data_IF_487397943746
#
_entry.id   IF_487397943746
#
_cell.length_a   1.000
_cell.length_b   1.000
_cell.length_c   1.000
_cell.angle_alpha   90.00
_cell.angle_beta   90.00
_cell.angle_gamma   90.00
#
_symmetry.space_group_name_H-M   'P 1'
#
loop_
_entity.id
_entity.type
_entity.pdbx_description
1 polymer ?
#
# COMPACT_ATOMS: atom_id res chain seq x y z
N UNK A 1 1.32 -29.23 -2.28
CA UNK A 1 1.37 -29.12 -3.81
C UNK A 1 0.69 -26.99 -3.95
N UNK A 2 0.96 -26.63 -4.60
CA UNK A 2 0.65 -25.27 -4.79
C UNK A 2 0.40 -24.43 -6.11
N UNK A 3 -0.63 -23.80 -6.71
CA UNK A 3 -0.66 -23.09 -7.69
C UNK A 3 0.51 -22.21 -8.14
N UNK A 4 1.17 -22.21 -9.27
CA UNK A 4 1.82 -21.55 -9.61
C UNK A 4 1.40 -20.96 -10.82
N UNK A 5 2.00 -19.58 -11.49
CA UNK A 5 1.29 -18.42 -12.68
C UNK A 5 2.95 -18.77 -13.67
N UNK A 6 2.82 -18.86 -14.68
CA UNK A 6 4.01 -18.78 -16.07
C UNK A 6 2.86 -17.49 -16.86
N UNK A 7 4.01 -16.50 -17.86
CA UNK A 7 3.18 -15.66 -18.68
C UNK A 7 2.93 -16.10 -20.01
N UNK A 8 1.92 -16.01 -20.71
CA UNK A 8 1.59 -16.69 -21.94
C UNK A 8 2.85 -15.73 -23.09
N UNK A 9 3.90 -16.36 -23.24
CA UNK A 9 4.75 -15.31 -24.19
C UNK A 9 3.80 -14.50 -25.33
N UNK A 10 2.86 -15.42 -25.78
CA UNK A 10 2.27 -15.00 -27.05
C UNK A 10 1.02 -14.08 -26.90
N UNK A 11 0.86 -13.90 -25.62
CA UNK A 11 -0.27 -13.19 -24.66
C UNK A 11 0.02 -11.95 -24.23
N UNK A 12 -0.96 -11.13 -24.13
CA UNK A 12 -0.68 -9.51 -23.54
C UNK A 12 0.01 -9.99 -21.83
N UNK A 13 0.40 -8.60 -21.53
CA UNK A 13 1.02 -8.58 -20.19
C UNK A 13 0.77 -9.48 -19.06
N UNK A 14 -0.54 -9.34 -19.32
CA UNK A 14 -1.43 -10.13 -17.80
C UNK A 14 -2.34 -11.97 -18.31
N UNK A 15 -1.69 -12.41 -19.33
CA UNK A 15 -1.98 -13.14 -19.59
C UNK A 15 -1.05 -14.54 -19.29
N UNK A 16 -1.58 -15.38 -18.30
CA UNK A 16 -0.52 -16.26 -17.51
C UNK A 16 -1.57 -17.38 -18.02
N UNK A 17 -0.57 -18.56 -17.46
CA UNK A 17 -0.89 -19.79 -17.58
C UNK A 17 -0.75 -20.34 -16.07
N UNK A 18 -1.96 -20.89 -15.38
CA UNK A 18 -2.48 -21.66 -14.27
C UNK A 18 -1.63 -22.71 -13.69
N UNK A 19 -0.35 -23.07 -13.34
CA UNK A 19 -0.10 -24.76 -13.36
C UNK A 19 -0.14 -25.17 -11.36
N UNK A 20 0.13 -26.47 -11.16
CA UNK A 20 -0.10 -27.06 -10.12
C UNK A 20 1.47 -27.59 -9.93
N UNK A 21 2.37 -26.87 -9.03
CA UNK A 21 3.87 -27.29 -8.59
C UNK A 21 3.93 -28.59 -7.61
N UNK A 22 4.92 -29.03 -7.68
CA UNK A 22 4.87 -29.97 -6.06
C UNK A 22 6.10 -29.53 -5.67
N UNK A 23 6.22 -29.60 -4.14
CA UNK A 23 7.29 -29.21 -3.03
C UNK A 23 8.91 -28.75 -3.86
N UNK A 24 8.99 -29.40 -4.90
CA UNK A 24 10.56 -29.25 -5.47
C UNK A 24 10.20 -27.91 -6.46
N UNK A 25 9.00 -27.76 -7.15
CA UNK A 25 8.59 -26.24 -7.80
C UNK A 25 8.56 -26.78 -9.49
N UNK A 26 8.21 -28.40 -9.42
CA UNK A 26 7.90 -28.93 -10.78
C UNK A 26 6.76 -28.69 -10.66
N UNK A 27 6.51 -28.74 -12.16
CA UNK A 27 4.36 -28.71 -12.90
C UNK A 27 3.96 -30.07 -13.28
N UNK A 28 3.34 -30.52 -11.75
CA UNK A 28 2.04 -31.67 -12.06
C UNK A 28 1.15 -31.75 -12.61
N UNK A 29 0.66 -30.23 -13.07
CA UNK A 29 -0.74 -30.36 -13.31
C UNK A 29 -0.72 -28.80 -14.35
N UNK A 30 -1.23 -28.90 -15.15
CA UNK A 30 -1.47 -27.37 -16.34
C UNK A 30 -2.65 -27.21 -16.48
N UNK A 31 -3.35 -26.28 -15.95
CA UNK A 31 -4.60 -25.52 -16.21
C UNK A 31 -4.33 -24.23 -17.11
N UNK A 32 -5.38 -23.81 -17.78
CA UNK A 32 -5.26 -22.90 -18.91
C UNK A 32 -5.24 -21.56 -17.82
N UNK A 33 -5.27 -20.44 -18.98
CA UNK A 33 -5.56 -19.16 -18.07
C UNK A 33 -6.44 -18.96 -17.15
N UNK A 34 -7.56 -19.31 -16.75
CA UNK A 34 -8.88 -19.06 -16.18
C UNK A 34 -9.48 -20.51 -15.70
N UNK A 35 -8.81 -21.16 -15.01
CA UNK A 35 -9.02 -22.53 -14.01
C UNK A 35 -10.62 -22.32 -13.58
N UNK A 36 -11.79 -23.12 -13.78
CA UNK A 36 -12.98 -23.23 -13.44
C UNK A 36 -12.24 -23.88 -11.79
N UNK A 37 -13.19 -23.59 -11.03
CA UNK A 37 -13.29 -24.16 -9.59
C UNK A 37 -13.44 -25.72 -9.33
N UNK A 38 -14.41 -26.54 -10.56
CA UNK A 38 -14.39 -27.33 -11.09
C UNK A 38 -13.01 -28.06 -11.21
N UNK A 39 -12.44 -27.41 -12.08
CA UNK A 39 -11.12 -28.14 -12.44
C UNK A 39 -10.12 -28.32 -11.20
N UNK A 40 -10.02 -27.40 -10.17
CA UNK A 40 -9.04 -27.09 -9.26
C UNK A 40 -9.16 -27.95 -7.85
N UNK A 41 -10.86 -28.35 -8.02
CA UNK A 41 -11.38 -29.56 -6.92
C UNK A 41 -11.40 -30.53 -7.35
N UNK A 42 -10.92 -31.04 -8.65
CA UNK A 42 -10.85 -32.38 -9.14
C UNK A 42 -9.31 -32.55 -9.18
N UNK A 43 -8.76 -31.67 -9.50
CA UNK A 43 -6.90 -31.65 -9.51
C UNK A 43 -6.52 -32.01 -7.20
N UNK A 44 -7.41 -31.10 -6.75
CA UNK A 44 -7.34 -31.75 -5.19
C UNK A 44 -7.39 -33.38 -5.08
N UNK A 45 -8.59 -33.41 -5.27
CA UNK A 45 -9.12 -34.74 -5.41
C UNK A 45 -8.27 -35.68 -5.88
N UNK A 46 -7.73 -35.83 -7.15
CA UNK A 46 -6.09 -36.49 -7.88
C UNK A 46 -5.16 -36.99 -7.32
N UNK A 47 -4.75 -35.83 -6.06
CA UNK A 47 -3.59 -35.23 -5.84
C UNK A 47 -3.61 -35.81 -4.25
N UNK A 48 -4.99 -35.73 -3.76
CA UNK A 48 -4.66 -35.77 -2.32
C UNK A 48 -4.84 -35.04 -1.41
N UNK A 49 -4.55 -33.93 -1.71
CA UNK A 49 -3.98 -32.30 -1.36
C UNK A 49 -5.25 -31.06 -1.40
N UNK A 50 -5.13 -30.57 -0.52
CA UNK A 50 -6.13 -29.39 -0.41
C UNK A 50 -5.67 -28.51 -0.79
N UNK A 51 -5.99 -27.58 -2.06
CA UNK A 51 -5.43 -26.71 -2.40
C UNK A 51 -5.49 -25.34 -1.43
N UNK A 52 -5.26 -24.06 -1.19
CA UNK A 52 -5.50 -23.38 -0.38
C UNK A 52 -5.61 -22.17 -2.27
N UNK A 53 -7.03 -22.24 -1.99
CA UNK A 53 -7.28 -21.04 -3.50
C UNK A 53 -7.48 -20.02 -3.15
N UNK A 54 -6.99 -19.75 -1.76
CA UNK A 54 -7.01 -18.19 -1.18
C UNK A 54 -5.81 -17.33 -1.45
N UNK A 55 -4.47 -18.33 -1.35
CA UNK A 55 -3.17 -17.93 -1.10
C UNK A 55 -2.88 -17.92 -2.64
N UNK A 56 -3.32 -18.38 -3.07
CA UNK A 56 -3.04 -18.96 -4.94
C UNK A 56 -2.73 -18.12 -5.91
N UNK A 57 -3.12 -16.76 -5.52
CA UNK A 57 -3.18 -15.87 -7.55
C UNK A 57 -4.29 -16.21 -8.24
N UNK A 58 -5.22 -16.85 -7.74
CA UNK A 58 -6.79 -17.11 -8.72
C UNK A 58 -7.37 -15.61 -8.54
N UNK A 59 -7.98 -15.35 -9.89
CA UNK A 59 -7.98 -13.72 -10.45
C UNK A 59 -9.50 -14.05 -11.04
N UNK A 60 -10.63 -13.22 -10.86
CA UNK A 60 -11.65 -12.88 -10.90
C UNK A 60 -11.46 -12.73 -12.37
N UNK A 61 -12.59 -13.22 -13.08
CA UNK A 61 -12.80 -13.71 -14.78
C UNK A 61 -13.07 -11.96 -15.27
N UNK A 62 -13.73 -11.43 -14.42
CA UNK A 62 -14.65 -9.95 -15.23
C UNK A 62 -13.88 -8.80 -14.89
N UNK A 63 -13.04 -8.87 -13.78
CA UNK A 63 -12.48 -7.71 -13.12
C UNK A 63 -10.76 -7.67 -13.24
N UNK A 64 -10.45 -9.36 -13.53
CA UNK A 64 -9.00 -9.35 -13.28
C UNK A 64 -8.02 -9.30 -11.85
N UNK A 65 -9.05 -9.09 -10.71
CA UNK A 65 -8.59 -9.03 -9.24
C UNK A 65 -7.90 -9.94 -8.95
N UNK A 66 -7.14 -10.77 -7.78
CA UNK A 66 -6.92 -11.70 -7.07
C UNK A 66 -8.33 -11.70 -6.24
N UNK A 67 -8.86 -13.16 -5.65
CA UNK A 67 -9.67 -13.34 -5.11
C UNK A 67 -8.90 -13.67 -3.56
N UNK A 68 -9.48 -12.82 -2.72
CA UNK A 68 -8.70 -12.95 -1.52
C UNK A 68 -9.46 -13.33 -0.40
N UNK A 69 -10.81 -13.16 -0.54
CA UNK A 69 -12.10 -13.88 0.61
C UNK A 69 -12.70 -14.36 0.70
N UNK A 70 -13.61 -13.86 -0.73
CA UNK A 70 -14.92 -14.64 -0.96
C UNK A 70 -15.10 -14.64 -2.41
N UNK A 71 -15.25 -15.86 -3.21
CA UNK A 71 -15.24 -15.86 -4.63
C UNK A 71 -17.39 -16.43 -4.80
N UNK A 72 -17.50 -16.49 -5.62
CA UNK A 72 -18.89 -17.21 -5.98
C UNK A 72 -18.23 -18.00 -7.86
N UNK A 73 -18.68 -19.20 -7.96
CA UNK A 73 -18.49 -20.15 -9.10
C UNK A 73 -19.70 -19.65 -10.42
N UNK A 74 -19.42 -19.03 -11.44
CA UNK A 74 -20.47 -18.94 -12.65
C UNK A 74 -20.87 -20.50 -13.26
N UNK A 75 -22.06 -20.49 -13.67
CA UNK A 75 -22.69 -21.80 -14.26
C UNK A 75 -21.65 -22.39 -15.20
N UNK A 76 -20.91 -21.35 -15.77
CA UNK A 76 -19.25 -22.22 -16.62
C UNK A 76 -18.37 -22.44 -16.10
N UNK A 77 -18.55 -22.36 -14.52
CA UNK A 77 -17.11 -22.62 -13.77
C UNK A 77 -16.51 -21.66 -13.14
N UNK A 78 -16.34 -20.55 -14.10
CA UNK A 78 -14.85 -19.94 -13.81
C UNK A 78 -15.50 -18.76 -12.18
N UNK A 79 -14.41 -18.32 -11.52
CA UNK A 79 -14.15 -18.04 -10.57
C UNK A 79 -14.44 -16.29 -10.41
N UNK A 80 -15.11 -15.75 -10.01
CA UNK A 80 -15.40 -14.11 -9.43
C UNK A 80 -15.29 -13.78 -8.59
N UNK A 81 -14.70 -12.68 -8.16
CA UNK A 81 -14.37 -11.83 -6.57
C UNK A 81 -16.17 -11.77 -6.45
N UNK A 82 -16.32 -11.64 -5.21
CA UNK A 82 -17.27 -11.15 -3.91
C UNK A 82 -17.85 -9.71 -5.14
N UNK A 83 -17.29 -9.04 -5.50
CA UNK A 83 -17.70 -7.51 -5.94
C UNK A 83 -18.61 -7.76 -7.24
N UNK A 84 -17.67 -8.99 -8.12
CA UNK A 84 -18.27 -9.54 -9.69
C UNK A 84 -19.41 -10.03 -9.39
N UNK A 85 -19.55 -10.94 -8.19
CA UNK A 85 -21.09 -12.01 -8.04
C UNK A 85 -22.10 -11.17 -7.85
N UNK A 86 -21.92 -10.22 -6.64
CA UNK A 86 -22.83 -9.58 -6.21
C UNK A 86 -23.58 -8.42 -7.32
N UNK A 87 -22.71 -7.74 -7.87
CA UNK A 87 -23.26 -6.95 -9.56
C UNK A 87 -23.82 -7.80 -10.60
N UNK A 88 -24.19 -9.19 -10.60
CA UNK A 88 -25.02 -9.63 -11.44
C UNK A 88 -26.98 -9.42 -11.00
N UNK A 89 -26.81 -8.79 -9.70
CA UNK A 89 -28.31 -9.09 -9.00
C UNK A 89 -29.08 -7.58 -9.13
N UNK A 90 -28.25 -6.73 -10.20
CA UNK A 90 -28.80 -5.75 -10.70
C UNK A 90 -28.72 -4.13 -10.08
N UNK A 91 -28.00 -3.89 -9.00
CA UNK A 91 -28.10 -2.90 -8.10
C UNK A 91 -26.74 -2.60 -8.74
N UNK A 92 -26.14 -1.63 -9.46
CA UNK A 92 -24.87 -0.57 -9.87
C UNK A 92 -24.88 0.34 -8.28
N UNK A 93 -24.04 -0.84 -7.50
CA UNK A 93 -23.22 0.04 -6.33
C UNK A 93 -21.64 0.85 -6.91
N UNK A 94 -22.05 2.21 -7.11
CA UNK A 94 -21.24 2.96 -7.32
C UNK A 94 -19.86 2.35 -8.22
N UNK A 95 -20.25 2.04 -9.53
CA UNK A 95 -18.88 1.56 -9.94
C UNK A 95 -17.58 2.15 -10.19
N UNK A 96 -16.99 1.13 -9.77
CA UNK A 96 -15.34 1.86 -9.91
C UNK A 96 -14.50 1.91 -11.55
N UNK A 97 -14.79 2.95 -12.12
CA UNK A 97 -14.38 3.31 -13.59
C UNK A 97 -12.63 3.30 -13.58
N UNK A 98 -12.65 2.12 -14.53
CA UNK A 98 -11.40 1.59 -14.84
C UNK A 98 -10.95 2.13 -16.27
N UNK A 99 -9.20 2.84 -16.31
CA UNK A 99 -9.39 3.01 -17.89
C UNK A 99 -7.98 3.26 -17.70
N UNK A 100 -7.18 3.71 -18.86
CA UNK A 100 -5.87 4.34 -18.74
C UNK A 100 -5.16 5.51 -18.67
N UNK A 101 -4.54 5.39 -17.72
CA UNK A 101 -3.50 6.51 -17.61
C UNK A 101 -2.80 7.23 -18.74
N UNK A 102 -3.14 8.35 -19.08
CA UNK A 102 -2.21 9.13 -20.71
C UNK A 102 -0.47 9.62 -20.64
N UNK A 103 -0.71 9.78 -18.85
CA UNK A 103 0.71 10.48 -18.01
C UNK A 103 2.14 9.82 -18.90
N UNK A 104 2.65 10.52 -19.35
CA UNK A 104 4.28 9.85 -19.76
C UNK A 104 5.19 10.36 -18.61
N UNK A 105 5.60 10.85 -17.26
CA UNK A 105 6.01 11.02 -17.00
C UNK A 105 6.25 9.76 -15.88
N UNK A 106 7.76 8.66 -15.97
CA UNK A 106 7.79 7.36 -14.83
C UNK A 106 8.06 7.43 -13.93
N UNK A 107 9.11 8.64 -13.88
CA UNK A 107 10.12 8.94 -12.38
C UNK A 107 9.67 10.05 -12.16
N UNK A 108 9.60 10.77 -11.03
CA UNK A 108 9.23 11.96 -10.07
C UNK A 108 10.25 12.38 -9.49
N UNK A 109 10.89 13.12 -8.90
CA UNK A 109 11.86 13.66 -7.98
C UNK A 109 10.71 14.23 -6.56
N UNK A 110 11.19 13.13 -5.32
CA UNK A 110 10.13 13.42 -4.42
C UNK A 110 10.54 13.93 -3.20
N UNK A 111 9.59 15.27 -2.88
CA UNK A 111 9.97 15.82 -1.36
C UNK A 111 10.02 14.73 -0.32
N UNK A 112 9.36 13.44 -0.35
CA UNK A 112 9.61 12.84 0.71
C UNK A 112 10.93 12.41 1.48
N UNK A 113 11.56 12.94 0.72
CA UNK A 113 13.42 12.80 1.04
C UNK A 113 13.65 13.38 2.20
N UNK A 114 12.83 14.74 2.98
CA UNK A 114 12.84 15.25 3.50
C UNK A 114 12.37 13.96 5.28
N UNK A 115 11.94 13.27 4.68
CA UNK A 115 11.06 12.05 5.53
C UNK A 115 11.61 10.82 5.52
N UNK A 116 12.45 10.89 4.96
CA UNK A 116 13.80 9.98 4.78
C UNK A 116 13.11 8.67 4.18
N UNK A 117 11.95 8.79 3.32
CA UNK A 117 11.39 7.77 2.96
C UNK A 117 11.96 7.68 1.25
N UNK A 118 12.08 8.53 0.16
CA UNK A 118 12.11 7.98 -0.86
C UNK A 118 12.93 9.28 -1.15
N UNK A 119 13.95 9.16 -2.54
CA UNK A 119 14.35 10.21 -3.24
C UNK A 119 13.29 10.54 -4.31
N UNK A 120 12.85 9.38 -4.74
CA UNK A 120 11.71 9.11 -6.55
C UNK A 120 10.90 8.23 -6.06
N UNK A 121 9.81 9.03 -7.06
CA UNK A 121 8.43 8.18 -6.58
C UNK A 121 7.78 7.55 -8.35
N UNK A 122 7.58 6.24 -8.22
CA UNK A 122 6.30 5.80 -9.45
C UNK A 122 5.24 5.72 -8.87
N UNK A 123 4.65 5.96 -9.71
CA UNK A 123 3.42 5.39 -9.12
C UNK A 123 2.51 4.90 -10.25
N UNK A 124 2.09 3.20 -10.49
CA UNK A 124 1.31 2.92 -11.03
C UNK A 124 0.26 2.72 -11.44
N UNK A 125 -0.82 3.80 -10.76
CA UNK A 125 -1.87 4.50 -11.35
C UNK A 125 -2.34 5.73 -10.70
N UNK A 126 -2.98 6.16 -10.94
CA UNK A 126 -3.58 7.30 -11.15
C UNK A 126 -5.45 7.09 -10.36
N UNK A 127 -5.69 7.38 -8.94
CA UNK A 127 -6.76 6.81 -8.17
C UNK A 127 -6.40 5.81 -6.90
N UNK A 128 -7.05 5.71 -6.41
CA UNK A 128 -6.74 4.13 -5.63
C UNK A 128 -7.83 3.26 -4.70
N UNK A 129 -7.97 2.32 -5.03
CA UNK A 129 -9.05 1.20 -4.80
C UNK A 129 -9.71 1.61 -3.65
N UNK A 130 -8.52 1.57 -2.35
CA UNK A 130 -8.86 1.78 -1.08
C UNK A 130 -10.07 2.49 -0.58
N UNK A 131 -9.91 3.70 -1.29
CA UNK A 131 -10.72 4.79 -1.04
C UNK A 131 -10.87 5.86 0.24
N UNK A 132 -9.73 5.15 1.00
CA UNK A 132 -9.37 6.40 2.66
C UNK A 132 -9.91 7.60 2.48
N UNK A 133 -10.89 7.72 3.58
CA UNK A 133 -11.34 9.08 4.00
C UNK A 133 -10.48 9.86 4.00
N UNK A 134 -9.85 9.48 4.85
CA UNK A 134 -8.49 10.95 5.21
C UNK A 134 -7.22 10.97 4.53
N UNK A 135 -7.21 9.97 2.92
CA UNK A 135 -6.16 10.02 2.33
C UNK A 135 -5.78 11.39 1.78
N UNK A 136 -4.51 12.01 1.62
CA UNK A 136 -4.47 13.42 1.11
C UNK A 136 -4.04 13.30 -0.40
N UNK A 137 -3.49 12.42 -0.83
CA UNK A 137 -3.23 12.06 -2.80
C UNK A 137 -3.90 13.13 -2.92
N UNK A 138 -5.82 13.06 -3.18
CA UNK A 138 -6.24 13.34 -4.19
C UNK A 138 -6.60 14.97 -3.85
N UNK A 139 -6.15 15.50 -2.66
CA UNK A 139 -5.86 17.25 -2.70
C UNK A 139 -4.58 17.92 -2.82
N UNK A 140 -3.49 17.08 -3.09
CA UNK A 140 -2.27 16.98 -4.31
C UNK A 140 -2.20 18.31 -5.44
N UNK A 141 -1.05 18.86 -6.03
CA UNK A 141 -1.37 19.41 -7.23
C UNK A 141 -1.24 18.69 -8.09
N UNK A 142 -0.89 17.54 -8.12
CA UNK A 142 -0.61 16.12 -8.74
C UNK A 142 -1.71 15.65 -9.38
N UNK A 143 -2.89 15.64 -8.60
CA UNK A 143 -4.36 15.47 -9.43
C UNK A 143 -4.62 16.26 -8.88
N UNK A 144 -4.94 17.52 -8.65
CA UNK A 144 -5.92 18.89 -8.92
C UNK A 144 -5.21 19.66 -10.26
N UNK A 145 -3.95 19.42 -10.85
CA UNK A 145 -3.88 19.53 -12.12
C UNK A 145 -4.35 18.86 -13.85
N UNK A 146 -5.36 17.57 -12.77
CA UNK A 146 -5.68 16.65 -13.84
C UNK A 146 -7.21 16.39 -13.98
N UNK A 147 -7.79 17.17 -13.27
CA UNK A 147 -9.44 17.09 -13.10
C UNK A 147 -9.71 17.25 -14.23
N UNK A 148 -9.74 17.87 -15.33
CA UNK A 148 -9.82 17.78 -16.75
C UNK A 148 -9.84 16.09 -17.39
N UNK A 149 -8.68 15.86 -17.50
CA UNK A 149 -8.26 14.48 -17.73
C UNK A 149 -9.43 13.22 -17.08
N UNK A 150 -9.35 13.55 -15.51
CA UNK A 150 -10.46 12.68 -14.56
C UNK A 150 -11.83 12.90 -15.07
N UNK A 151 -12.15 14.24 -15.48
CA UNK A 151 -13.52 13.65 -15.98
C UNK A 151 -13.91 13.38 -17.42
N UNK A 152 -12.58 13.65 -18.20
CA UNK A 152 -13.09 12.68 -19.42
C UNK A 152 -12.55 11.56 -19.25
N UNK A 153 -12.01 10.58 -18.94
CA UNK A 153 -11.47 9.56 -18.54
C UNK A 153 -11.85 8.79 -17.43
N UNK A 154 -12.63 9.01 -16.43
CA UNK A 154 -13.50 8.20 -15.62
C UNK A 154 -14.66 9.00 -14.94
N UNK A 155 -14.81 10.57 -15.03
CA UNK A 155 -16.26 10.89 -15.19
C UNK A 155 -16.16 11.85 -13.88
N UNK A 156 -15.28 11.64 -13.38
CA UNK A 156 -14.77 12.15 -11.99
C UNK A 156 -14.81 13.79 -11.85
N UNK A 157 -16.11 14.07 -10.56
CA UNK A 157 -16.79 15.64 -10.51
C UNK A 157 -15.68 16.37 -9.67
N UNK A 158 -15.53 15.53 -7.79
CA UNK A 158 -14.59 15.97 -7.17
C UNK A 158 -14.12 14.76 -6.64
N UNK A 159 -12.20 14.64 -7.43
CA UNK A 159 -11.06 13.65 -6.90
C UNK A 159 -11.11 13.62 -5.65
N UNK A 160 -11.19 14.57 -4.49
CA UNK A 160 -11.29 13.96 -3.49
C UNK A 160 -12.51 12.99 -2.71
N UNK A 161 -14.14 13.43 -3.21
CA UNK A 161 -15.24 12.95 -2.69
C UNK A 161 -14.90 11.64 -3.56
N UNK A 162 -14.37 11.60 -4.85
CA UNK A 162 -14.41 10.44 -6.18
C UNK A 162 -13.76 9.44 -5.77
N UNK A 163 -12.60 9.68 -4.74
CA UNK A 163 -11.98 8.77 -4.30
C UNK A 163 -11.91 7.73 -3.59
N UNK A 164 -11.89 6.78 -4.76
CA UNK A 164 -11.88 5.18 -4.41
C UNK A 164 -12.94 4.67 -5.52
N UNK A 165 -13.31 5.52 -6.26
CA UNK A 165 -14.11 5.57 -7.81
C UNK A 165 -13.88 5.31 -8.83
N UNK A 166 -12.38 5.41 -8.97
CA UNK A 166 -11.75 5.52 -10.33
C UNK A 166 -10.72 5.35 -10.38
N UNK A 167 -10.12 3.88 -11.78
CA UNK A 167 -8.42 3.53 -11.33
C UNK A 167 -7.82 3.75 -12.61
N UNK A 168 -7.06 4.81 -12.57
CA UNK A 168 -6.31 4.95 -14.24
C UNK A 168 -5.03 4.07 -14.07
N UNK A 169 -4.76 3.02 -14.77
CA UNK A 169 -3.66 2.24 -14.43
C UNK A 169 -2.84 2.64 -15.83
N UNK A 170 -1.54 2.29 -15.49
CA UNK A 170 -0.12 2.73 -16.64
C UNK A 170 0.48 1.07 -16.50
N UNK A 171 -0.35 0.60 -17.77
CA UNK A 171 -0.34 -0.78 -18.30
C UNK A 171 1.32 -1.17 -18.66
N UNK A 172 2.20 0.23 -19.68
CA UNK A 172 3.31 0.34 -20.30
C UNK A 172 4.15 0.79 -19.42
N UNK A 173 3.55 0.55 -17.82
CA UNK A 173 5.45 1.59 -17.13
C UNK A 173 6.12 0.58 -16.85
N UNK A 174 6.27 -0.35 -16.94
CA UNK A 174 7.68 -1.54 -16.95
C UNK A 174 8.49 -1.44 -18.07
N UNK A 175 7.90 -1.30 -19.46
CA UNK A 175 8.56 -1.17 -20.30
C UNK A 175 8.75 0.42 -20.42
N UNK A 176 8.48 1.65 -20.10
CA UNK A 176 9.48 2.62 -20.21
C UNK A 176 10.26 3.00 -18.81
N UNK A 177 10.15 1.95 -17.96
CA UNK A 177 11.19 2.17 -16.51
C UNK A 177 12.41 1.35 -17.27
N UNK A 178 12.08 0.40 -17.83
CA UNK A 178 13.25 -0.12 -19.24
C UNK A 178 13.76 0.90 -19.78
N UNK A 179 13.60 1.48 -20.59
CA UNK A 179 13.82 2.56 -21.84
C UNK A 179 14.24 3.59 -20.73
N UNK A 180 13.73 4.18 -19.77
CA UNK A 180 14.48 5.39 -19.16
C UNK A 180 15.27 4.85 -18.82
N UNK A 181 15.69 3.81 -18.05
CA UNK A 181 17.23 3.33 -17.36
C UNK A 181 17.74 3.16 -18.11
N UNK A 182 17.79 2.62 -19.29
CA UNK A 182 18.34 2.56 -19.95
C UNK A 182 19.46 3.81 -21.11
N UNK A 183 18.58 4.95 -20.70
CA UNK A 183 19.05 6.20 -20.83
C UNK A 183 19.41 6.79 -20.20
N UNK A 184 19.85 6.46 -18.45
CA UNK A 184 19.82 7.26 -17.61
C UNK A 184 21.35 7.39 -17.84
N UNK A 185 22.12 8.76 -17.35
CA UNK A 185 22.99 8.53 -16.66
C UNK A 185 23.43 8.72 -15.32
N UNK A 186 23.47 7.82 -14.68
CA UNK A 186 23.42 7.15 -13.30
C UNK A 186 25.04 8.16 -12.66
N UNK A 187 25.67 8.67 -13.02
CA UNK A 187 26.77 9.08 -12.63
C UNK A 187 26.46 11.15 -11.89
N UNK A 188 25.91 11.40 -13.38
CA UNK A 188 25.32 12.34 -14.00
C UNK A 188 23.85 12.98 -13.30
N UNK A 189 23.28 12.09 -13.60
CA UNK A 189 21.62 12.30 -13.52
C UNK A 189 20.71 11.52 -12.11
N UNK A 190 21.93 10.84 -11.41
CA UNK A 190 20.74 9.91 -10.44
C UNK A 190 21.38 10.69 -9.06
N UNK A 191 20.57 10.36 -8.10
CA UNK A 191 20.93 11.54 -6.97
C UNK A 191 21.91 9.81 -6.16
N UNK A 192 23.18 10.23 -6.05
CA UNK A 192 23.45 9.72 -5.01
C UNK A 192 23.43 10.10 -3.69
N UNK A 193 23.44 9.26 -2.21
CA UNK A 193 23.42 9.87 -1.12
C UNK A 193 24.36 9.10 -0.41
N UNK A 194 24.73 9.21 1.17
CA UNK A 194 25.75 8.34 1.84
C UNK A 194 25.53 6.87 1.54
N UNK A 195 24.78 6.24 1.11
CA UNK A 195 23.92 5.24 1.13
C UNK A 195 23.76 5.31 -0.28
N UNK A 196 24.25 4.92 -0.83
CA UNK A 196 24.29 4.39 -2.60
C UNK A 196 23.44 5.27 -3.87
N UNK A 197 22.88 4.52 -4.26
CA UNK A 197 22.20 5.59 -5.27
C UNK A 197 20.68 5.52 -4.34
N UNK A 198 19.65 6.84 -4.94
CA UNK A 198 18.85 7.42 -4.50
C UNK A 198 17.37 6.21 -4.25
N UNK A 199 17.03 6.28 -3.25
CA UNK A 199 15.87 5.14 -2.99
C UNK A 199 14.95 6.00 -4.28
N UNK A 200 13.52 4.76 -4.96
CA UNK A 200 12.61 4.73 -5.69
C UNK A 200 11.51 4.23 -4.67
N UNK A 201 10.50 5.13 -4.08
CA UNK A 201 9.33 4.54 -3.32
C UNK A 201 8.40 4.40 -4.62
N UNK A 202 7.52 3.11 -4.56
CA UNK A 202 6.35 2.95 -4.90
C UNK A 202 5.04 3.14 -4.23
N UNK A 203 4.04 3.24 -4.43
CA UNK A 203 2.84 3.82 -3.91
C UNK A 203 2.42 4.97 -2.59
N UNK A 204 3.47 6.02 -3.49
CA UNK A 204 3.17 7.58 -3.20
C UNK A 204 1.98 8.22 -3.28
N UNK A 205 0.88 7.84 -4.20
CA UNK A 205 0.06 8.91 -4.49
C UNK A 205 -1.17 7.51 -5.13
N UNK A 206 -0.81 5.97 -4.74
CA UNK A 206 -1.79 4.70 -5.11
C UNK A 206 -1.54 3.78 -4.08
N UNK A 207 -2.40 2.77 -4.04
CA UNK A 207 -1.67 1.67 -3.82
C UNK A 207 -1.28 0.94 -4.66
N UNK A 208 0.21 0.28 -5.11
CA UNK A 208 0.65 -0.67 -6.19
C UNK A 208 0.48 -2.15 -5.89
N UNK A 209 -0.32 -2.62 -5.07
CA UNK A 209 -1.01 -3.69 -4.58
C UNK A 209 -2.43 -3.74 -4.20
N UNK A 210 -2.87 -3.05 -4.70
CA UNK A 210 -4.17 -2.34 -4.54
C UNK A 210 -5.41 -3.77 -5.22
N UNK A 211 -4.71 -4.38 -5.87
CA UNK A 211 -5.44 -5.47 -7.52
C UNK A 211 -4.54 -5.94 -8.01
N UNK A 212 -5.23 -6.87 -8.94
CA UNK A 212 -3.81 -7.93 -9.81
C UNK A 212 -3.17 -7.11 -10.57
N UNK A 213 -3.61 -6.17 -11.20
CA UNK A 213 -3.31 -5.42 -12.36
C UNK A 213 -1.99 -4.63 -11.70
N UNK A 214 -2.83 -3.76 -10.89
CA UNK A 214 -1.63 -2.92 -10.22
C UNK A 214 -0.23 -3.55 -10.06
N UNK A 215 -0.81 -5.06 -9.11
CA UNK A 215 0.31 -6.14 -8.81
C UNK A 215 1.97 -6.18 -9.86
N UNK A 216 0.62 -6.72 -11.38
CA UNK A 216 1.37 -7.20 -12.31
C UNK A 216 2.54 -6.20 -12.74
N UNK A 217 1.92 -4.67 -12.77
CA UNK A 217 2.81 -3.40 -12.89
C UNK A 217 4.25 -3.46 -11.94
N UNK A 218 3.57 -3.54 -10.87
CA UNK A 218 4.65 -3.42 -9.38
C UNK A 218 5.60 -4.45 -9.96
N UNK A 219 5.06 -5.49 -9.86
CA UNK A 219 6.44 -6.46 -10.22
C UNK A 219 7.29 -6.52 -11.32
N UNK A 220 6.79 -5.83 -12.94
CA UNK A 220 7.44 -5.50 -13.67
C UNK A 220 8.62 -4.53 -13.61
N UNK A 221 7.83 -3.20 -12.46
CA UNK A 221 8.59 -1.99 -12.01
C UNK A 221 9.75 -2.67 -11.45
N UNK A 222 9.37 -3.00 -10.36
CA UNK A 222 10.38 -3.09 -9.22
C UNK A 222 11.78 -4.64 -9.77
N UNK A 223 11.14 -5.39 -10.99
CA UNK A 223 12.71 -6.02 -11.49
C UNK A 223 13.30 -4.94 -12.55
N UNK A 224 12.69 -4.01 -13.35
CA UNK A 224 13.93 -3.67 -13.66
C UNK A 224 14.44 -2.49 -12.61
N UNK A 225 13.94 -2.41 -11.52
CA UNK A 225 14.91 -1.22 -11.19
C UNK A 225 15.88 -1.65 -10.11
N UNK A 226 15.55 -3.21 -9.68
CA UNK A 226 16.42 -4.33 -9.44
C UNK A 226 17.68 -4.32 -9.89
N UNK A 227 17.41 -5.08 -11.15
CA UNK A 227 18.47 -4.75 -12.35
C UNK A 227 19.23 -3.78 -12.85
N UNK A 228 18.97 -2.77 -12.17
CA UNK A 228 19.57 -1.69 -12.44
C UNK A 228 20.26 -1.12 -10.94
N UNK A 229 19.98 -2.11 -10.02
CA UNK A 229 21.02 -1.94 -8.70
C UNK A 229 20.55 -0.75 -7.94
N UNK A 230 19.41 -0.57 -8.27
CA UNK A 230 18.09 0.65 -7.57
C UNK A 230 17.53 0.43 -6.63
N UNK A 231 17.70 0.93 -5.15
CA UNK A 231 17.34 0.37 -4.20
C UNK A 231 15.11 0.65 -4.32
N UNK A 232 14.62 -0.27 -3.87
CA UNK A 232 13.34 0.09 -3.99
C UNK A 232 12.72 0.22 -2.35
N UNK A 233 11.60 1.33 -1.95
CA UNK A 233 10.44 0.83 -1.51
C UNK A 233 9.03 0.57 -1.38
N UNK A 234 8.37 0.10 -0.84
CA UNK A 234 7.64 -0.59 -1.16
C UNK A 234 6.41 -0.31 -0.28
N UNK A 235 5.23 0.65 -0.30
CA UNK A 235 4.41 0.37 0.82
C UNK A 235 2.92 0.62 0.35
N UNK A 236 2.48 -0.71 1.26
CA UNK A 236 0.65 -1.27 0.49
C UNK A 236 0.02 -1.16 1.97
N UNK A 237 -1.25 -1.21 1.34
CA UNK A 237 -2.27 -1.67 2.15
C UNK A 237 -2.75 -3.18 1.88
N UNK A 238 -2.33 -4.03 0.84
CA UNK A 238 -2.83 -4.95 0.47
C UNK A 238 -1.72 -6.02 0.98
N UNK A 239 -2.30 -7.38 1.37
CA UNK A 239 -1.62 -8.27 1.80
C UNK A 239 -1.34 -9.01 0.06
N UNK A 240 -1.62 -8.78 -1.52
CA UNK A 240 -1.25 -8.70 -2.44
C UNK A 240 0.40 -8.54 -2.66
N UNK A 241 0.81 -8.38 -2.09
CA UNK A 241 2.56 -7.99 -1.93
C UNK A 241 2.94 -9.33 -1.82
N UNK A 242 2.66 -10.32 -0.89
CA UNK A 242 3.02 -11.55 -0.68
C UNK A 242 3.54 -12.34 -2.10
N UNK A 243 2.62 -11.99 -2.99
CA UNK A 243 2.75 -12.67 -4.18
C UNK A 243 4.14 -12.53 -4.43
N UNK A 244 4.67 -11.51 -4.60
CA UNK A 244 5.85 -11.13 -4.73
C UNK A 244 7.11 -11.00 -4.13
N UNK A 245 7.15 -12.18 -2.82
CA UNK A 245 8.38 -12.11 -1.75
C UNK A 245 9.40 -12.72 -2.30
N UNK A 246 9.38 -13.66 -3.64
CA UNK A 246 10.11 -14.38 -4.61
C UNK A 246 11.20 -13.48 -5.02
N UNK A 247 10.91 -12.12 -5.66
CA UNK A 247 11.26 -11.14 -6.08
C UNK A 247 12.37 -10.06 -5.11
N UNK A 248 11.27 -10.13 -4.12
CA UNK A 248 12.10 -9.27 -2.83
C UNK A 248 13.14 -10.21 -2.06
N UNK A 249 13.34 -11.48 -2.06
CA UNK A 249 14.83 -12.30 -1.54
C UNK A 249 15.62 -12.30 -2.86
N UNK A 250 15.15 -12.33 -4.18
CA UNK A 250 16.08 -12.56 -5.60
C UNK A 250 16.70 -10.69 -5.39
N UNK A 251 15.80 -10.14 -4.63
CA UNK A 251 16.76 -8.85 -4.79
C UNK A 251 17.84 -8.20 -3.43
N UNK A 252 17.94 -9.41 -2.71
CA UNK A 252 19.56 -9.67 -1.87
C UNK A 252 19.49 -8.08 -1.21
N UNK A 253 18.13 -7.68 -0.16
CA UNK A 253 18.28 -6.56 0.34
C UNK A 253 17.52 -4.95 -0.58
N UNK A 254 18.06 -4.99 -2.21
CA UNK A 254 17.48 -3.74 -2.55
C UNK A 254 15.53 -3.67 -2.04
N UNK A 255 15.16 -4.27 -1.65
CA UNK A 255 13.67 -3.90 -1.73
C UNK A 255 13.24 -4.25 -0.49
N UNK A 256 12.71 -2.89 0.36
CA UNK A 256 12.09 -2.98 1.87
C UNK A 256 10.88 -2.73 1.11
N UNK A 257 9.94 -3.56 2.38
CA UNK A 257 8.40 -3.98 1.87
C UNK A 257 7.96 -3.00 3.11
N UNK A 258 6.92 -2.36 3.12
CA UNK A 258 6.13 -2.10 4.48
C UNK A 258 4.52 -2.10 4.39
N UNK A 259 4.23 -1.92 5.46
CA UNK A 259 2.45 -1.95 5.34
C UNK A 259 1.90 -0.62 6.08
N UNK A 260 0.85 -0.39 5.86
CA UNK A 260 -0.12 0.65 7.13
C UNK A 260 -0.56 0.13 7.39
N UNK A 261 -0.83 0.21 8.63
CA UNK A 261 -1.51 0.26 10.00
C UNK A 261 -1.89 0.74 11.02
N UNK A 262 -3.40 1.70 11.06
CA UNK A 262 -3.28 2.63 11.59
C UNK A 262 -3.75 2.46 12.73
N UNK A 263 -4.14 1.34 12.90
CA UNK A 263 -5.07 0.62 13.87
C UNK A 263 -5.17 -0.80 14.03
N UNK A 264 -5.53 -1.08 15.28
CA UNK A 264 -6.43 -2.42 15.16
C UNK A 264 -7.67 -2.69 15.00
N UNK A 265 -8.60 -1.92 15.44
CA UNK A 265 -9.90 -1.51 15.09
C UNK A 265 -10.56 -2.07 14.30
N UNK A 266 -10.89 -3.27 13.50
CA UNK A 266 -10.70 -3.52 12.14
C UNK A 266 -12.68 -2.48 11.81
N UNK A 267 -13.32 -2.58 12.87
CA UNK A 267 -14.24 -1.82 12.51
C UNK A 267 -14.49 -0.48 12.27
N UNK A 268 -13.45 0.33 13.10
CA UNK A 268 -13.45 1.47 12.82
C UNK A 268 -12.42 2.02 11.75
N UNK A 269 -11.51 1.10 11.34
CA UNK A 269 -10.46 0.96 9.93
C UNK A 269 -11.72 0.74 8.78
N UNK A 270 -12.59 -0.25 8.91
CA UNK A 270 -12.87 -0.20 7.90
C UNK A 270 -14.29 1.15 7.77
N UNK A 271 -14.80 1.75 8.34
CA UNK A 271 -15.36 2.97 8.46
C UNK A 271 -14.37 4.07 7.91
N UNK A 272 -13.22 4.36 8.27
CA UNK A 272 -12.18 4.83 7.54
C UNK A 272 -11.84 4.56 5.95
N UNK A 273 -11.32 3.44 5.53
CA UNK A 273 -10.64 2.61 4.92
C UNK A 273 -11.77 1.89 4.19
N UNK A 274 -12.78 2.00 3.63
CA UNK A 274 -14.06 1.42 3.62
C UNK A 274 -13.61 -0.06 2.52
N UNK A 275 -12.57 -0.15 1.32
CA UNK A 275 -12.26 -0.65 0.49
C UNK A 275 -11.12 -1.50 0.61
N UNK A 276 -10.44 -1.21 1.87
CA UNK A 276 -8.82 -1.71 1.88
C UNK A 276 -9.03 -2.68 3.16
N UNK A 277 -8.28 -4.05 2.70
CA UNK A 277 -7.99 -4.94 3.56
C UNK A 277 -8.12 -4.78 5.08
N UNK A 278 -8.51 -5.89 5.98
CA UNK A 278 -8.24 -5.42 7.49
C UNK A 278 -6.83 -5.46 8.40
N UNK A 279 -6.90 -4.73 9.22
CA UNK A 279 -5.55 -4.65 9.63
C UNK A 279 -4.69 -5.94 10.07
N UNK A 280 -5.70 -7.00 10.31
CA UNK A 280 -4.58 -8.07 10.52
C UNK A 280 -4.13 -8.66 9.00
N UNK A 281 -5.22 -8.49 8.43
CA UNK A 281 -4.42 -9.09 7.06
C UNK A 281 -3.24 -8.55 6.52
N UNK A 282 -3.07 -7.48 6.83
CA UNK A 282 -2.19 -6.53 6.46
C UNK A 282 -0.86 -6.76 7.05
N UNK A 283 -1.36 -7.34 8.48
CA UNK A 283 0.35 -7.49 9.81
C UNK A 283 0.45 -9.18 8.96
N UNK A 284 -0.53 -10.26 9.02
CA UNK A 284 -0.61 -11.52 8.38
C UNK A 284 0.80 -11.38 7.14
N UNK A 285 0.53 -10.20 6.13
CA UNK A 285 1.35 -10.20 5.04
C UNK A 285 2.64 -9.83 5.76
N UNK A 286 2.71 -9.09 6.27
CA UNK A 286 4.19 -8.42 6.66
C UNK A 286 4.56 -9.39 7.40
N UNK A 287 4.13 -10.30 8.69
CA UNK A 287 4.85 -11.53 8.90
C UNK A 287 4.92 -12.58 7.91
N UNK A 288 4.75 -12.56 7.36
CA UNK A 288 5.19 -13.75 5.64
C UNK A 288 6.25 -13.01 5.09
N UNK A 289 6.58 -11.50 4.98
CA UNK A 289 7.43 -10.92 4.67
C UNK A 289 8.91 -10.87 5.87
N UNK A 290 8.67 -10.82 7.08
CA UNK A 290 9.64 -11.05 8.39
C UNK A 290 9.95 -12.53 8.03
N UNK A 291 9.27 -13.45 8.07
CA UNK A 291 9.67 -15.29 7.72
C UNK A 291 10.48 -15.44 6.71
N UNK A 292 10.34 -14.50 5.46
CA UNK A 292 10.99 -14.49 3.90
C UNK A 292 12.20 -13.76 4.38
N UNK A 293 12.41 -13.49 5.76
CA UNK A 293 13.90 -12.55 5.95
C UNK A 293 14.20 -11.45 4.58
N UNK A 294 13.03 -10.51 4.29
CA UNK A 294 13.37 -9.64 3.43
C UNK A 294 12.79 -8.35 4.42
N UNK A 295 13.75 -7.15 3.83
CA UNK A 295 13.50 -5.73 4.92
C UNK A 295 12.62 -5.17 4.87
N UNK A 296 11.92 -4.70 5.54
CA UNK A 296 10.47 -4.25 6.40
C UNK A 296 10.42 -3.33 7.12
N UNK A 297 9.23 -2.64 7.00
CA UNK A 297 8.68 -1.19 7.68
C UNK A 297 7.50 -1.27 8.22
N UNK A 298 7.45 -0.55 8.95
CA UNK A 298 5.66 -0.12 9.30
C UNK A 298 5.59 1.25 8.95
N UNK A 299 4.38 1.76 8.47
CA UNK A 299 3.59 2.97 8.87
C UNK A 299 2.36 2.76 9.57
N UNK A 300 3.04 3.39 10.63
CA UNK A 300 1.91 3.53 11.43
C UNK A 300 0.81 4.88 11.25
N UNK A 301 0.57 4.88 10.37
CA UNK A 301 0.03 6.48 10.23
C UNK A 301 -1.29 6.67 8.88
N UNK A 302 -2.30 7.22 9.11
CA UNK A 302 -2.36 8.47 10.15
C UNK A 302 -3.01 7.46 11.66
N UNK A 303 -1.98 7.89 12.67
CA UNK A 303 -2.59 7.39 14.02
C UNK A 303 -4.15 8.50 14.55
N UNK A 304 -5.56 7.77 14.51
CA UNK A 304 -6.50 8.04 14.90
C UNK A 304 -6.85 8.93 16.59
N UNK A 305 -6.76 10.02 16.27
CA UNK A 305 -7.22 10.96 17.47
C UNK A 305 -7.29 10.22 18.85
N UNK A 306 -8.42 9.43 18.74
CA UNK A 306 -8.65 8.84 20.10
C UNK A 306 -8.08 7.70 21.17
N UNK A 307 -7.16 7.07 19.70
CA UNK A 307 -6.04 6.04 20.57
C UNK A 307 -5.92 6.64 21.60
N UNK A 308 -6.28 5.71 23.06
CA UNK A 308 -5.55 5.73 23.99
C UNK A 308 -4.04 4.54 24.22
N UNK A 309 -3.73 4.83 25.35
CA UNK A 309 -2.22 4.59 25.88
C UNK A 309 -2.11 2.73 25.81
N UNK A 310 -3.27 1.86 25.49
CA UNK A 310 -3.37 0.44 26.05
C UNK A 310 -3.38 0.05 24.59
N UNK A 311 -4.27 0.51 23.30
CA UNK A 311 -4.21 0.48 22.10
C UNK A 311 -2.66 0.78 21.32
N UNK A 312 -2.44 1.58 21.30
CA UNK A 312 -0.64 2.08 21.33
C UNK A 312 -0.18 1.47 21.71
N UNK A 313 0.11 0.66 22.99
CA UNK A 313 0.85 -0.40 23.15
C UNK A 313 0.74 -1.96 22.56
N UNK A 314 -0.85 -1.81 22.33
CA UNK A 314 -0.82 -3.17 21.90
C UNK A 314 -0.50 -3.22 20.31
N UNK A 315 -0.82 -2.17 19.53
CA UNK A 315 -0.26 -1.78 18.29
C UNK A 315 1.06 -1.81 17.92
N UNK A 316 2.40 -1.27 18.75
CA UNK A 316 3.48 -1.48 19.27
C UNK A 316 3.39 -2.73 19.25
N UNK A 317 3.43 -3.90 20.02
CA UNK A 317 3.21 -5.03 20.39
C UNK A 317 3.00 -6.03 19.40
N UNK A 318 2.36 -5.65 18.62
CA UNK A 318 2.53 -6.24 17.03
C UNK A 318 2.95 -6.18 15.94
N UNK A 319 3.91 -4.93 16.03
CA UNK A 319 5.30 -4.49 15.15
C UNK A 319 6.21 -5.22 15.42
N UNK A 320 5.96 -5.36 17.07
CA UNK A 320 7.34 -5.91 17.29
C UNK A 320 7.80 -7.49 17.31
N UNK A 321 6.74 -7.52 16.71
CA UNK A 321 6.73 -9.25 16.39
C UNK A 321 7.21 -9.60 15.58
N UNK A 322 7.07 -8.47 14.30
CA UNK A 322 8.23 -8.75 13.13
C UNK A 322 8.64 -8.09 12.56
N UNK A 323 9.86 -7.68 13.76
CA UNK A 323 10.79 -6.80 13.50
C UNK A 323 11.15 -6.21 12.42
N UNK A 324 10.77 -5.29 12.52
CA UNK A 324 10.72 -3.64 11.41
C UNK A 324 12.18 -2.99 12.02
N UNK A 325 12.69 -3.06 10.46
CA UNK A 325 13.58 -1.79 10.60
C UNK A 325 13.22 -0.67 11.33
N UNK A 326 12.38 0.09 10.43
CA UNK A 326 11.54 1.44 11.14
C UNK A 326 10.05 1.22 11.41
N UNK A 327 9.17 1.87 12.28
CA UNK A 327 8.52 2.20 12.59
C UNK A 327 7.64 3.64 11.86
N UNK A 328 7.23 3.98 10.91
CA UNK A 328 7.06 5.59 10.65
C UNK A 328 5.74 5.80 11.67
N UNK A 329 5.75 6.82 11.86
CA UNK A 329 4.52 7.37 12.80
C UNK A 329 4.35 8.50 12.25
N UNK A 330 2.94 8.98 11.96
CA UNK A 330 2.08 10.37 12.05
C UNK A 330 0.84 10.56 12.41
N UNK A 331 0.46 11.37 13.19
CA UNK A 331 -0.64 11.52 13.69
C UNK A 331 -1.58 11.90 12.37
N UNK A 332 -3.21 11.87 12.40
CA UNK A 332 -4.40 12.31 11.35
C UNK A 332 -3.88 13.78 11.24
N UNK A 333 -3.47 13.78 10.62
CA UNK A 333 -3.32 15.22 9.74
C UNK A 333 -4.34 16.14 8.61
N UNK A 334 -5.16 17.05 9.11
CA UNK A 334 -6.17 18.02 8.26
C UNK A 334 -5.16 18.38 6.71
N UNK A 335 -5.79 17.60 5.75
CA UNK A 335 -5.69 18.01 4.35
C UNK A 335 -6.73 17.60 3.15
N UNK A 336 -7.05 18.95 2.54
CA UNK A 336 -8.11 19.26 1.68
C UNK A 336 -9.52 19.26 2.56
N UNK A 337 -10.73 18.03 2.41
CA UNK A 337 -11.44 17.69 2.98
C UNK A 337 -11.73 16.26 4.06
N UNK A 338 -10.42 16.25 3.86
CA UNK A 338 -10.37 14.80 4.85
C UNK A 338 -10.62 14.39 5.54
N UNK A 339 -11.29 16.00 6.93
CA UNK A 339 -11.40 15.62 8.19
C UNK A 339 -13.07 15.50 8.08
N UNK A 340 -13.49 16.51 7.25
CA UNK A 340 -14.92 16.33 6.72
C UNK A 340 -15.14 14.70 6.11
N UNK A 341 -14.64 14.26 5.58
CA UNK A 341 -15.05 13.25 5.12
C UNK A 341 -14.64 12.07 6.42
N UNK A 342 -13.83 11.88 7.17
CA UNK A 342 -13.53 11.53 8.49
C UNK A 342 -14.89 11.13 9.29
N UNK A 343 -15.06 12.65 9.41
CA UNK A 343 -16.17 13.12 10.29
C UNK A 343 -17.75 12.21 9.91
N UNK A 344 -17.73 12.06 8.93
CA UNK A 344 -18.99 11.90 7.90
C UNK A 344 -19.04 10.14 8.31
N UNK A 345 -17.91 9.60 7.35
CA UNK A 345 -17.94 8.08 7.89
C UNK A 345 -17.77 7.78 9.32
N UNK A 346 -17.50 8.36 10.48
CA UNK A 346 -17.28 7.75 11.45
C UNK A 346 -18.85 8.28 12.60
N UNK A 347 -19.56 9.32 11.95
CA UNK A 347 -21.00 9.55 12.75
C UNK A 347 -21.62 8.55 12.02
N UNK A 348 -21.64 7.96 10.62
CA UNK A 348 -22.29 6.60 9.79
C UNK A 348 -21.94 5.59 10.30
N UNK A 349 -20.95 5.40 10.77
CA UNK A 349 -20.92 3.85 11.66
C UNK A 349 -21.06 4.16 13.03
N UNK A 350 -21.26 4.97 13.54
CA UNK A 350 -21.50 5.11 15.00
C UNK A 350 -20.61 5.63 15.96
N UNK A 351 -19.41 5.48 15.62
CA UNK A 351 -18.28 6.17 16.31
C UNK A 351 -18.40 7.79 16.79
N UNK A 352 -19.43 7.54 17.45
CA UNK A 352 -19.59 9.31 17.70
C UNK A 352 -18.37 10.28 18.40
N UNK A 353 -17.77 9.02 19.40
CA UNK A 353 -16.76 9.40 19.84
C UNK A 353 -15.21 10.24 19.29
N UNK A 354 -15.34 9.36 18.43
CA UNK A 354 -14.26 9.78 17.07
C UNK A 354 -14.54 10.83 16.73
N UNK A 355 -15.92 11.00 15.98
CA UNK A 355 -16.36 12.10 15.68
C UNK A 355 -15.99 13.49 16.17
N UNK A 356 -16.47 13.41 17.57
CA UNK A 356 -16.56 14.41 18.44
C UNK A 356 -15.25 14.94 18.53
N UNK A 357 -14.13 13.91 18.77
CA UNK A 357 -12.47 14.12 18.76
C UNK A 357 -12.19 14.91 17.44
N UNK A 358 -12.69 14.26 16.11
CA UNK A 358 -12.17 14.98 14.90
C UNK A 358 -12.96 16.18 14.70
N UNK A 359 -13.72 16.61 15.15
CA UNK A 359 -14.60 18.38 15.21
C UNK A 359 -13.81 18.54 15.97
N UNK A 360 -13.12 18.62 17.46
CA UNK A 360 -12.68 19.31 17.82
C UNK A 360 -11.32 19.68 17.50
N UNK A 361 -10.35 18.64 16.48
CA UNK A 361 -9.38 18.72 16.44
C UNK A 361 -9.26 20.06 14.68
N UNK A 362 -10.25 19.74 14.56
CA UNK A 362 -10.45 20.46 12.98
C UNK A 362 -9.67 21.95 13.08
N UNK A 363 -9.87 22.36 14.78
CA UNK A 363 -9.49 23.76 15.02
C UNK A 363 -7.67 23.74 14.44
N UNK A 364 -6.79 24.47 13.99
CA UNK A 364 -5.56 24.27 13.73
C UNK A 364 -4.91 24.27 15.00
N UNK A 365 -5.20 25.16 16.85
CA UNK A 365 -4.74 25.22 17.79
C UNK A 365 -5.04 23.81 18.69
N UNK A 366 -6.05 23.11 18.27
CA UNK A 366 -6.36 21.86 19.16
C UNK A 366 -5.84 21.20 18.77
N UNK A 367 -5.90 20.89 16.98
CA UNK A 367 -4.62 19.55 16.04
C UNK A 367 -3.54 20.25 16.88
N UNK A 368 -2.99 21.32 16.93
CA UNK A 368 -1.19 20.97 16.85
C UNK A 368 -1.13 20.34 18.69
N UNK A 369 -1.87 21.06 19.54
CA UNK A 369 -1.87 20.31 20.76
C UNK A 369 -1.89 18.59 20.52
N UNK A 370 -2.99 18.12 19.91
CA UNK A 370 -3.04 16.51 19.62
C UNK A 370 -1.84 16.28 19.31
N UNK A 371 -1.75 16.35 18.09
CA UNK A 371 -0.72 15.85 17.23
C UNK A 371 1.07 15.74 17.95
N UNK A 372 1.19 16.94 18.66
CA UNK A 372 2.45 17.12 19.96
C UNK A 372 2.41 15.75 20.76
N UNK A 373 1.24 15.72 21.66
CA UNK A 373 0.92 14.84 22.72
C UNK A 373 0.42 13.48 21.78
N UNK A 374 -0.01 13.15 21.21
CA UNK A 374 0.10 11.73 20.44
C UNK A 374 1.65 11.61 19.89
N UNK A 375 2.41 12.41 19.45
CA UNK A 375 4.02 11.86 18.74
C UNK A 375 4.34 11.55 20.08
N UNK A 376 4.70 11.93 21.49
CA UNK A 376 4.97 12.16 22.68
C UNK A 376 4.72 10.33 23.83
N UNK A 377 3.06 10.38 22.97
CA UNK A 377 2.54 9.36 23.63
C UNK A 377 3.15 7.83 22.90
N UNK A 378 3.34 8.08 21.46
CA UNK A 378 3.85 6.82 21.26
C UNK A 378 5.36 6.69 21.26
N UNK A 379 6.10 7.22 21.59
CA UNK A 379 7.36 8.03 21.87
C UNK A 379 7.46 6.93 23.25
N UNK A 380 6.95 7.62 24.22
CA UNK A 380 7.12 7.48 25.26
C UNK A 380 6.63 5.58 25.94
N UNK A 381 5.68 5.19 25.04
CA UNK A 381 5.39 3.44 24.90
C UNK A 381 6.35 3.11 24.14
N UNK A 382 7.08 3.15 23.50
CA UNK A 382 7.74 2.80 22.99
C UNK A 382 9.26 2.46 23.54
N UNK A 383 9.88 3.63 23.94
CA UNK A 383 10.52 4.08 24.71
C UNK A 383 10.58 2.58 26.07
N UNK A 384 9.15 3.04 26.94
CA UNK A 384 9.31 1.84 27.81
C UNK A 384 9.14 0.72 27.41
N UNK A 385 8.36 0.11 26.61
CA UNK A 385 8.18 -1.17 26.68
C UNK A 385 8.87 -1.65 25.25
N UNK A 386 9.43 -1.07 24.36
CA UNK A 386 9.98 -1.64 22.91
C UNK A 386 11.35 -1.25 22.88
N UNK A 387 12.30 -1.08 23.41
CA UNK A 387 13.24 -0.92 23.24
C UNK A 387 14.12 -1.15 21.70
N UNK A 388 13.71 -2.35 21.08
CA UNK A 388 14.10 -2.87 19.72
C UNK A 388 13.48 -1.68 18.38
N UNK A 389 12.03 -0.91 18.94
CA UNK A 389 11.83 -0.63 17.81
C UNK A 389 11.87 0.28 17.52
N UNK A 390 12.76 1.13 16.47
CA UNK A 390 13.19 2.34 15.82
C UNK A 390 11.45 2.83 15.41
N UNK A 391 11.00 4.02 16.40
CA UNK A 391 10.06 5.19 15.89
C UNK A 391 10.69 5.88 15.43
N UNK A 392 10.09 6.28 14.06
CA UNK A 392 10.55 7.28 13.06
C UNK A 392 9.14 8.29 13.42
N UNK A 393 9.16 9.66 13.88
CA UNK A 393 7.61 10.22 13.59
C UNK A 393 8.50 11.42 13.52
N UNK A 394 7.85 11.75 12.36
CA UNK A 394 7.90 13.11 11.69
C UNK A 394 6.68 14.59 12.10
N UNK A 395 7.03 15.24 12.37
CA UNK A 395 6.77 16.50 12.27
C UNK A 395 6.56 16.62 11.41
N UNK A 396 5.41 17.30 10.78
CA UNK A 396 5.12 17.99 9.25
C UNK A 396 5.78 19.55 9.51
N UNK A 397 5.50 20.16 8.00
CA UNK A 397 6.06 21.55 8.32
C UNK A 397 4.89 22.60 9.19
N UNK A 398 3.62 22.17 9.09
CA UNK A 398 2.67 22.84 9.58
C UNK A 398 2.50 22.83 11.14
N UNK A 399 3.04 21.71 11.38
CA UNK A 399 2.89 21.49 12.83
C UNK A 399 3.81 21.82 13.35
N UNK A 400 5.00 22.10 12.91
CA UNK A 400 6.24 23.15 13.46
C UNK A 400 5.67 24.26 13.57
N UNK A 401 5.06 25.06 12.71
CA UNK A 401 4.86 26.16 12.06
C UNK A 401 3.86 26.85 13.03
N UNK A 402 3.02 25.98 13.25
CA UNK A 402 1.61 26.46 13.96
C UNK A 402 2.07 26.13 15.95
N UNK A 403 3.40 25.34 16.07
CA UNK A 403 3.71 25.14 17.53
C UNK A 403 4.48 26.51 17.96
N UNK A 404 4.40 26.98 19.21
CA UNK A 404 4.94 27.62 19.79
C UNK A 404 6.21 27.28 21.05
N UNK A 405 7.17 27.94 21.25
CA UNK A 405 7.95 27.99 22.48
C UNK A 405 8.73 26.81 22.16
N UNK A 406 9.13 26.00 23.80
CA UNK A 406 9.50 24.93 23.59
C UNK A 406 9.41 23.28 22.93
N UNK A 407 7.75 23.65 22.60
CA UNK A 407 7.54 22.23 21.73
C UNK A 407 7.84 22.65 20.26
N UNK A 408 7.92 23.98 19.36
CA UNK A 408 8.90 24.24 18.48
C UNK A 408 10.10 23.65 18.07
N UNK A 409 10.83 24.27 19.21
CA UNK A 409 11.81 23.81 19.50
C UNK A 409 11.96 22.07 19.47
N UNK A 410 11.69 21.55 20.25
CA UNK A 410 11.51 20.18 19.85
C UNK A 410 11.26 19.49 18.93
N UNK A 411 10.07 20.08 18.23
CA UNK A 411 9.35 18.97 16.94
C UNK A 411 10.67 19.76 15.60
N UNK A 412 11.53 20.56 15.71
CA UNK A 412 12.85 20.63 14.91
C UNK A 412 13.81 19.86 15.03
N UNK A 413 14.01 20.12 16.67
CA UNK A 413 15.18 18.44 16.91
C UNK A 413 14.63 17.09 17.04
N UNK A 414 13.22 16.97 16.56
CA UNK A 414 13.07 15.92 16.01
C UNK A 414 12.80 15.53 14.89
N UNK A 415 12.66 16.74 14.01
CA UNK A 415 13.04 16.53 12.43
C UNK A 415 14.10 16.41 12.16
N UNK A 416 15.48 16.90 12.43
CA UNK A 416 16.28 16.52 12.41
C UNK A 416 17.48 15.43 12.63
N UNK A 417 16.70 15.08 13.91
CA UNK A 417 16.80 13.47 14.45
C UNK A 417 16.70 12.27 13.59
N UNK A 418 15.11 11.97 12.63
CA UNK A 418 14.61 11.63 12.22
C UNK A 418 15.58 11.87 10.71
N UNK A 419 16.67 12.41 10.37
CA UNK A 419 17.39 11.69 9.24
C UNK A 419 17.84 10.06 9.33
N UNK A 420 17.46 9.40 7.97
CA UNK A 420 17.71 7.93 8.87
C UNK A 420 18.91 7.59 8.69
N UNK A 421 19.30 6.62 9.43
CA UNK A 421 20.52 5.59 9.59
C UNK A 421 19.87 4.41 8.63
N UNK A 422 20.58 3.49 8.31
CA UNK A 422 19.65 2.69 7.34
C UNK A 422 18.68 1.97 7.63
N UNK A 423 17.66 1.80 6.57
CA UNK A 423 16.67 1.20 6.82
C UNK A 423 16.71 -0.47 6.22
N UNK A 424 18.10 -0.93 6.22
CA UNK A 424 18.25 -2.34 5.69
C UNK A 424 18.78 -3.12 6.78
N UNK A 425 19.00 -4.41 6.96
CA UNK A 425 20.26 -4.74 8.26
C UNK A 425 21.22 -4.83 6.94
N UNK A 426 21.44 -4.54 6.05
CA UNK A 426 22.34 -4.57 4.98
C UNK A 426 23.40 -3.27 5.39
N UNK A 427 22.88 -2.25 5.61
CA UNK A 427 22.81 -1.05 5.96
C UNK A 427 23.28 -0.01 3.86
N UNK A 428 22.30 -0.96 3.25
CA UNK A 428 22.45 0.10 2.44
C UNK A 428 20.87 0.74 1.86
N UNK A 429 20.62 1.19 2.60
CA UNK A 429 19.51 2.21 2.47
C UNK A 429 19.38 2.98 3.19
#
# INVERSE_FOLDING_TARGET
>A
MRLNTERDPDGGWYDRFVHLVDEDGRVVEEFGKHPTLDELREAERRHGERLNLWQQGLVCKECGNQITDRFSARPDGHLLCWDCASSEDGEEKGGLTVNVDPTKTVLSESKLNEKSLCDYVINVATGCRHGCKFCYVPSTPAIDSRDEMLGEKAGVEDPQRDWGDYLLYRDDLPERVHEGLQNTDFEEEWKVTRRGRGVVMLSSGTDCYQDWRAAQITRGVVRELVEADIPVRILSRSPNLTRDIDLFQEADGLVAVGTSIPSFDASLVNALEPNAPPPMARWEALDEVFRADVPRFVSFSPTYPTMDRDEIREALSWFAAVDPDVVFHEPMNPRGANFEMCLEATREAGYNGVAEELERIHDHGEWTKYAIEHIKLVREIAEDHFDRLHIHSWPDRKLIETASGGQKEWLKQLKQKASPEPFTRTGQF
#
